data_IF_559847313680
#
_entry.id   IF_559847313680
#
_cell.length_a   1.000
_cell.length_b   1.000
_cell.length_c   1.000
_cell.angle_alpha   90.00
_cell.angle_beta   90.00
_cell.angle_gamma   90.00
#
_symmetry.space_group_name_H-M   'P 1'
#
loop_
_entity.id
_entity.type
_entity.pdbx_description
1 polymer ?
#
# COMPACT_ATOMS: atom_id res chain seq x y z
N UNK A 1 -26.32 53.48 28.13
CA UNK A 1 -27.64 54.48 27.59
C UNK A 1 -27.16 54.31 26.46
N UNK A 2 -26.85 53.97 25.08
CA UNK A 2 -26.70 52.70 24.74
C UNK A 2 -25.87 52.65 23.27
N UNK A 3 -25.15 51.80 23.53
CA UNK A 3 -24.71 50.14 23.08
C UNK A 3 -25.39 49.98 21.92
N UNK A 4 -24.62 49.18 20.77
CA UNK A 4 -24.74 48.39 19.87
C UNK A 4 -24.30 48.84 18.29
N UNK A 5 -24.06 48.52 17.85
CA UNK A 5 -24.16 47.66 15.86
C UNK A 5 -22.88 48.11 15.30
N UNK A 6 -22.07 47.09 14.92
CA UNK A 6 -21.74 45.76 15.25
C UNK A 6 -19.91 45.74 14.10
N UNK A 7 -19.21 44.52 15.05
CA UNK A 7 -18.50 43.83 14.31
C UNK A 7 -18.45 42.46 13.63
N UNK A 8 -18.76 42.90 12.56
CA UNK A 8 -18.95 41.91 11.54
C UNK A 8 -17.61 41.36 10.92
N UNK A 9 -17.57 40.09 12.11
CA UNK A 9 -16.47 39.43 12.45
C UNK A 9 -16.89 38.44 10.78
N UNK A 10 -15.97 38.48 9.72
CA UNK A 10 -16.36 37.54 8.51
C UNK A 10 -15.06 37.20 8.80
N UNK A 11 -15.75 35.71 9.29
CA UNK A 11 -14.87 34.39 8.84
C UNK A 11 -14.77 34.50 7.60
N UNK A 12 -13.73 34.56 6.86
CA UNK A 12 -13.55 33.82 5.64
C UNK A 12 -13.35 32.10 5.73
N UNK A 13 -14.61 31.92 4.85
CA UNK A 13 -14.44 30.41 4.58
C UNK A 13 -13.39 29.82 3.65
N UNK A 14 -12.22 29.32 4.29
CA UNK A 14 -11.21 28.82 3.35
C UNK A 14 -11.73 28.10 2.32
N UNK A 15 -11.93 28.22 1.48
CA UNK A 15 -12.20 26.99 0.78
C UNK A 15 -11.42 26.09 0.67
N UNK A 16 -11.80 24.46 0.37
CA UNK A 16 -10.75 23.45 0.79
C UNK A 16 -9.85 23.69 -0.08
N UNK A 17 -8.59 22.60 0.16
CA UNK A 17 -8.11 22.77 -0.29
C UNK A 17 -7.67 21.66 -1.43
N UNK A 18 -7.37 21.75 -2.23
CA UNK A 18 -7.09 21.08 -4.16
C UNK A 18 -6.30 20.33 -3.77
N UNK A 19 -6.47 19.02 -3.85
CA UNK A 19 -5.76 17.83 -4.07
C UNK A 19 -5.50 16.93 -5.36
N UNK A 20 -4.43 17.53 -6.19
CA UNK A 20 -4.41 16.50 -7.56
C UNK A 20 -3.89 15.23 -7.64
N UNK A 21 -4.36 14.39 -8.61
CA UNK A 21 -4.19 12.94 -8.17
C UNK A 21 -4.28 12.37 -10.03
N UNK A 22 -3.61 11.48 -10.45
CA UNK A 22 -3.19 10.94 -11.40
C UNK A 22 -4.71 9.99 -12.35
N UNK A 23 -5.75 10.60 -12.86
CA UNK A 23 -6.89 10.64 -13.31
C UNK A 23 -6.58 9.34 -13.73
N UNK A 24 -8.33 8.53 -14.88
CA UNK A 24 -9.67 9.32 -14.50
C UNK A 24 -10.00 9.34 -12.85
N UNK A 25 -11.15 9.58 -13.05
CA UNK A 25 -11.95 9.00 -11.38
C UNK A 25 -12.46 7.97 -11.29
N UNK A 26 -12.30 7.26 -10.46
CA UNK A 26 -12.47 6.10 -10.03
C UNK A 26 -11.54 4.53 -10.80
N UNK A 27 -10.54 5.48 -10.77
CA UNK A 27 -8.79 4.86 -10.84
C UNK A 27 -8.65 4.40 -9.35
N UNK A 28 -7.66 3.84 -9.40
CA UNK A 28 -7.01 2.97 -8.08
C UNK A 28 -5.98 4.40 -7.30
N UNK A 29 -5.61 5.24 -8.09
CA UNK A 29 -5.47 5.96 -7.23
C UNK A 29 -5.84 7.51 -7.17
N UNK A 30 -7.17 7.28 -7.60
CA UNK A 30 -8.89 8.33 -7.02
C UNK A 30 -8.75 7.32 -5.58
N UNK A 31 -9.04 6.47 -5.48
CA UNK A 31 -8.87 5.42 -4.63
C UNK A 31 -7.80 5.91 -3.27
N UNK A 32 -6.56 5.50 -3.85
CA UNK A 32 -5.70 6.08 -2.81
C UNK A 32 -5.94 7.15 -2.13
N UNK A 33 -6.24 8.36 -2.98
CA UNK A 33 -6.41 9.32 -2.50
C UNK A 33 -7.65 9.71 -1.99
N UNK A 34 -8.69 9.29 -2.03
CA UNK A 34 -10.03 8.99 -0.49
C UNK A 34 -9.54 8.83 0.42
N UNK A 35 -8.91 7.62 0.23
CA UNK A 35 -8.41 7.17 2.19
C UNK A 35 -7.78 7.72 2.17
N UNK A 36 -6.84 9.31 1.61
CA UNK A 36 -6.56 10.17 2.33
C UNK A 36 -6.35 11.09 2.56
N UNK A 37 -7.68 11.55 1.87
CA UNK A 37 -7.92 12.52 1.35
C UNK A 37 -9.59 12.91 1.48
N UNK A 38 -10.26 13.05 2.82
CA UNK A 38 -11.81 13.00 2.74
C UNK A 38 -12.56 14.11 2.01
N UNK A 39 -13.27 13.92 0.89
CA UNK A 39 -14.01 14.34 0.00
C UNK A 39 -15.04 15.81 0.76
N UNK A 40 -14.92 15.73 2.17
CA UNK A 40 -15.29 16.62 3.12
C UNK A 40 -14.81 17.77 3.47
N UNK A 41 -13.16 17.68 3.25
CA UNK A 41 -12.79 18.72 3.93
C UNK A 41 -11.54 19.34 2.48
N UNK A 42 -11.49 18.31 1.37
CA UNK A 42 -10.45 18.77 0.58
C UNK A 42 -11.84 18.31 -1.10
N UNK A 43 -10.96 19.35 -2.03
CA UNK A 43 -11.38 18.87 -2.85
C UNK A 43 -10.34 18.24 -4.02
N UNK A 44 -10.70 16.99 -5.02
CA UNK A 44 -10.18 16.04 -5.38
C UNK A 44 -10.11 16.49 -6.79
N UNK A 45 -9.08 16.13 -7.34
CA UNK A 45 -9.03 16.88 -8.72
C UNK A 45 -7.88 16.03 -9.45
N UNK A 46 -8.94 15.18 -10.42
CA UNK A 46 -7.84 14.23 -11.26
C UNK A 46 -7.32 15.17 -12.54
N UNK A 47 -5.79 14.60 -12.43
CA UNK A 47 -4.51 14.96 -13.71
C UNK A 47 -5.11 13.78 -14.64
N UNK A 48 -4.50 14.36 -16.20
CA UNK A 48 -4.25 13.56 -17.03
C UNK A 48 -2.85 12.97 -17.17
N UNK A 49 -1.72 13.54 -16.89
CA UNK A 49 -0.37 12.75 -16.99
C UNK A 49 -0.30 13.15 -15.22
N UNK A 50 1.05 12.11 -14.59
CA UNK A 50 1.99 12.03 -13.69
C UNK A 50 2.57 13.74 -13.57
N UNK A 51 2.96 14.03 -14.72
CA UNK A 51 3.86 15.71 -14.75
C UNK A 51 2.84 16.44 -14.55
N UNK A 52 1.28 16.71 -14.21
CA UNK A 52 0.28 17.39 -14.06
C UNK A 52 -0.03 17.59 -13.15
N UNK A 53 0.17 16.71 -12.31
CA UNK A 53 -0.27 16.43 -10.68
C UNK A 53 1.28 16.84 -10.52
N UNK A 54 2.39 17.00 -10.33
CA UNK A 54 3.81 17.01 -10.29
C UNK A 54 3.66 19.06 -10.44
N UNK A 55 3.27 19.27 -11.82
CA UNK A 55 3.16 20.94 -11.81
C UNK A 55 2.65 21.27 -11.19
N UNK A 56 0.63 21.02 -10.53
CA UNK A 56 0.00 21.61 -10.13
C UNK A 56 0.65 21.52 -8.60
N UNK A 57 1.54 20.96 -8.07
CA UNK A 57 1.94 20.81 -6.69
C UNK A 57 3.37 22.07 -6.61
N UNK A 58 3.84 21.53 -7.64
CA UNK A 58 5.32 22.58 -7.60
C UNK A 58 4.69 24.17 -7.90
N UNK A 59 3.22 24.52 -8.67
CA UNK A 59 3.13 25.91 -8.80
C UNK A 59 2.02 26.24 -7.30
N UNK A 60 1.77 25.57 -6.63
CA UNK A 60 0.42 25.61 -5.32
C UNK A 60 -0.61 25.80 -5.82
N UNK A 61 -0.66 25.62 -7.25
CA UNK A 61 -2.52 25.32 -7.84
C UNK A 61 -2.86 24.27 -6.91
N UNK A 62 -2.12 22.74 -6.48
CA UNK A 62 -2.46 21.96 -5.58
C UNK A 62 -1.94 21.72 -4.53
N UNK A 63 -2.77 21.62 -3.02
CA UNK A 63 -2.22 21.91 -1.88
C UNK A 63 -1.27 20.16 -1.66
N UNK A 64 -1.82 19.20 -2.59
CA UNK A 64 -1.03 18.04 -2.30
C UNK A 64 -1.21 17.06 -3.68
N UNK A 65 -0.16 16.41 -4.21
CA UNK A 65 -0.36 15.26 -5.42
C UNK A 65 -0.36 13.57 -4.87
N UNK A 66 -1.38 13.24 -5.51
CA UNK A 66 -0.95 11.16 -5.28
C UNK A 66 -0.55 10.88 -6.54
N UNK A 67 0.45 10.10 -6.36
CA UNK A 67 1.06 9.48 -7.88
C UNK A 67 1.37 8.10 -6.97
N UNK A 68 1.44 7.10 -8.28
CA UNK A 68 1.65 5.81 -8.26
C UNK A 68 3.25 6.07 -8.29
N UNK A 69 3.92 5.17 -7.20
CA UNK A 69 4.94 4.67 -7.38
C UNK A 69 5.71 3.00 -7.41
N UNK A 70 5.03 2.26 -6.70
CA UNK A 70 5.46 0.82 -7.31
C UNK A 70 4.14 0.14 -7.52
N UNK A 71 4.35 -1.03 -7.85
CA UNK A 71 3.60 -2.26 -8.44
C UNK A 71 3.68 -3.59 -7.71
N UNK A 72 3.49 -4.37 -6.90
CA UNK A 72 4.18 -5.72 -6.51
C UNK A 72 4.33 -6.44 -7.22
N UNK A 73 3.73 -6.74 -8.84
CA UNK A 73 3.55 -7.25 -9.56
C UNK A 73 4.08 -7.01 -10.87
N UNK A 74 4.66 -5.80 -11.08
CA UNK A 74 5.36 -5.05 -12.45
C UNK A 74 6.55 -3.98 -11.75
N UNK A 75 6.75 -3.85 -10.73
CA UNK A 75 7.68 -2.92 -9.67
C UNK A 75 7.33 -1.69 -9.67
N UNK A 76 8.60 -0.62 -10.06
CA UNK A 76 8.38 1.15 -10.09
C UNK A 76 7.89 1.50 -11.00
N UNK A 77 7.11 2.58 -11.13
CA UNK A 77 6.52 3.07 -12.20
C UNK A 77 7.47 4.09 -12.15
N UNK A 78 7.95 4.37 -13.43
CA UNK A 78 9.18 4.53 -14.79
C UNK A 78 8.85 6.53 -14.46
N UNK A 79 8.03 6.69 -14.67
CA UNK A 79 7.74 7.85 -14.88
C UNK A 79 7.62 8.94 -13.59
N UNK A 80 7.20 8.18 -12.66
CA UNK A 80 7.22 8.80 -11.30
C UNK A 80 8.66 9.21 -10.71
N UNK A 81 9.70 7.89 -11.17
CA UNK A 81 10.79 8.34 -10.75
C UNK A 81 11.95 9.10 -11.95
N UNK A 82 11.33 9.51 -13.19
CA UNK A 82 12.07 10.39 -14.09
C UNK A 82 11.80 11.86 -13.68
N UNK A 83 10.81 11.96 -13.05
CA UNK A 83 9.99 13.11 -12.49
C UNK A 83 10.78 14.04 -11.36
N UNK A 84 11.36 13.05 -10.23
CA UNK A 84 11.96 13.00 -9.35
C UNK A 84 13.63 13.33 -9.51
N UNK A 85 14.22 12.61 -10.84
CA UNK A 85 15.12 11.93 -10.96
C UNK A 85 15.06 13.91 -11.12
N UNK A 86 14.55 14.84 -11.97
CA UNK A 86 14.61 16.13 -12.26
C UNK A 86 15.94 16.90 -12.96
N UNK A 87 15.72 15.97 -14.16
CA UNK A 87 16.77 16.57 -14.97
C UNK A 87 17.24 17.81 -15.23
N UNK A 88 16.02 18.57 -15.39
CA UNK A 88 15.71 19.86 -15.65
C UNK A 88 15.65 20.95 -14.82
N UNK A 89 15.47 20.36 -13.33
CA UNK A 89 15.45 21.52 -12.42
C UNK A 89 13.63 21.88 -12.47
N UNK A 90 13.09 21.19 -13.08
CA UNK A 90 11.32 21.58 -13.15
C UNK A 90 11.09 21.33 -11.69
N UNK A 91 11.05 20.76 -10.88
CA UNK A 91 10.80 20.46 -9.91
C UNK A 91 11.72 20.52 -8.35
N UNK A 92 11.59 21.52 -8.27
CA UNK A 92 13.45 21.48 -6.90
C UNK A 92 12.45 21.40 -5.55
N UNK A 93 11.44 21.91 -5.41
CA UNK A 93 10.57 22.00 -4.04
C UNK A 93 9.40 20.49 -4.30
N UNK A 94 9.37 19.88 -4.43
CA UNK A 94 8.74 18.35 -4.74
C UNK A 94 9.39 17.74 -3.32
N UNK A 95 8.61 17.51 -2.88
CA UNK A 95 8.95 16.40 -1.23
C UNK A 95 7.78 14.94 -1.43
N UNK A 96 8.19 14.23 -1.11
CA UNK A 96 6.96 13.38 -0.66
C UNK A 96 7.14 13.31 1.04
N UNK A 97 5.98 13.37 1.40
CA UNK A 97 5.04 13.93 2.57
C UNK A 97 4.29 12.75 3.35
N UNK A 98 3.76 11.38 2.69
CA UNK A 98 3.44 10.30 2.51
C UNK A 98 3.18 9.30 1.74
N UNK A 99 2.93 8.30 2.15
CA UNK A 99 2.45 7.40 1.45
C UNK A 99 1.17 6.70 1.69
N UNK A 100 0.67 5.41 0.73
CA UNK A 100 -0.62 5.11 0.44
C UNK A 100 -0.41 3.38 0.08
N UNK A 101 -1.16 2.35 0.51
CA UNK A 101 -1.31 1.41 -0.21
C UNK A 101 -2.46 0.21 -0.64
N UNK A 102 -2.33 0.25 -2.01
CA UNK A 102 -4.22 -0.33 -2.49
C UNK A 102 -3.75 -1.46 -2.73
N UNK A 103 -4.69 -2.41 -2.35
CA UNK A 103 -4.37 -3.84 -3.06
C UNK A 103 -5.94 -3.78 -4.15
N UNK A 104 -4.55 -3.97 -5.03
CA UNK A 104 -5.64 -4.29 -6.66
C UNK A 104 -6.32 -5.48 -6.37
N UNK A 105 -8.33 -5.00 -6.23
CA UNK A 105 -9.26 -6.27 -6.21
C UNK A 105 -9.69 -5.68 -7.61
N UNK A 106 -9.85 -6.73 -8.47
CA UNK A 106 -11.30 -6.44 -9.19
C UNK A 106 -12.03 -7.18 -9.22
N UNK A 107 -13.39 -6.54 -9.45
CA UNK A 107 -14.92 -6.57 -9.68
C UNK A 107 -14.89 -6.78 -11.25
N UNK A 108 -16.08 -7.68 -10.89
CA UNK A 108 -17.15 -7.69 -12.54
C UNK A 108 -18.31 -6.82 -12.13
N UNK A 109 -18.41 -5.55 -12.59
CA UNK A 109 -19.55 -4.91 -12.78
C UNK A 109 -20.48 -4.29 -13.68
N UNK A 110 -21.51 -4.23 -13.72
CA UNK A 110 -22.97 -4.48 -14.54
C UNK A 110 -24.05 -3.95 -13.76
N UNK A 111 -25.20 -3.82 -14.65
CA UNK A 111 -26.21 -3.31 -14.19
C UNK A 111 -26.68 -4.51 -13.38
N UNK A 112 -27.30 -4.14 -12.59
CA UNK A 112 -28.32 -5.41 -11.51
C UNK A 112 -29.84 -5.23 -12.27
N UNK A 113 -30.47 -6.62 -12.98
CA UNK A 113 -31.59 -6.27 -13.02
C UNK A 113 -32.63 -6.09 -11.87
N UNK A 114 -33.74 -5.48 -12.13
CA UNK A 114 -34.67 -4.57 -11.41
C UNK A 114 -35.17 -5.88 -10.43
N UNK A 115 -35.41 -7.52 -10.97
CA UNK A 115 -36.07 -7.99 -10.30
C UNK A 115 -34.82 -9.07 -9.21
N UNK A 116 -33.30 -8.62 -9.36
CA UNK A 116 -32.30 -9.43 -8.41
C UNK A 116 -32.13 -7.85 -7.03
N UNK A 117 -32.93 -6.71 -7.18
CA UNK A 117 -32.50 -5.86 -6.27
C UNK A 117 -32.79 -6.19 -4.78
N UNK A 118 -33.88 -6.99 -4.81
CA UNK A 118 -34.42 -7.30 -3.53
C UNK A 118 -33.61 -8.69 -3.23
N UNK A 119 -32.81 -8.96 -3.65
CA UNK A 119 -31.79 -9.72 -3.12
C UNK A 119 -30.63 -9.45 -2.67
N UNK A 120 -29.91 -8.09 -2.80
CA UNK A 120 -28.88 -7.45 -2.60
C UNK A 120 -28.69 -6.62 -0.80
N UNK A 121 -30.45 -6.50 -0.58
CA UNK A 121 -30.97 -5.55 0.33
C UNK A 121 -30.65 -6.27 1.98
N UNK A 122 -30.67 -7.76 1.51
CA UNK A 122 -30.42 -8.43 2.31
C UNK A 122 -29.20 -9.15 2.90
N UNK A 123 -28.51 -8.91 1.81
CA UNK A 123 -26.96 -9.19 2.50
C UNK A 123 -25.40 -8.30 3.01
N UNK A 124 -26.52 -7.22 3.04
CA UNK A 124 -25.66 -5.99 3.99
C UNK A 124 -25.69 -5.46 5.52
N UNK A 125 -26.51 -6.56 5.69
CA UNK A 125 -27.17 -6.14 6.88
C UNK A 125 -26.13 -7.84 7.79
N UNK A 126 -25.42 -8.48 7.41
CA UNK A 126 -25.32 -9.59 8.03
C UNK A 126 -23.93 -9.96 8.21
N UNK A 127 -23.05 -8.80 8.04
CA UNK A 127 -21.54 -8.94 8.37
C UNK A 127 -21.50 -7.89 9.31
N UNK A 128 -21.88 -7.94 10.43
CA UNK A 128 -21.24 -7.35 12.07
C UNK A 128 -21.07 -9.08 12.75
N UNK A 129 -20.03 -9.38 13.07
CA UNK A 129 -19.61 -10.58 14.08
C UNK A 129 -19.21 -12.10 13.34
N UNK A 130 -18.01 -12.51 13.83
CA UNK A 130 -17.35 -14.02 13.88
C UNK A 130 -16.56 -14.46 12.27
N UNK A 131 -15.51 -14.09 13.17
CA UNK A 131 -14.07 -15.04 12.01
C UNK A 131 -13.31 -15.38 13.31
N UNK A 132 -13.86 -16.37 13.82
CA UNK A 132 -12.90 -17.15 15.15
C UNK A 132 -12.33 -18.51 14.29
N UNK A 133 -10.88 -18.82 14.33
CA UNK A 133 -10.28 -19.87 13.71
C UNK A 133 -10.66 -21.00 14.19
N UNK A 134 -10.60 -22.16 13.02
CA UNK A 134 -10.38 -23.32 13.33
C UNK A 134 -9.32 -24.39 12.33
N UNK A 135 -8.34 -23.80 13.20
CA UNK A 135 -7.27 -25.09 12.96
C UNK A 135 -8.11 -26.42 12.80
N UNK A 136 -7.69 -27.62 11.66
CA UNK A 136 -7.45 -28.87 11.46
C UNK A 136 -5.84 -29.77 11.47
N UNK A 137 -5.62 -30.23 12.03
CA UNK A 137 -4.20 -31.44 11.83
C UNK A 137 -4.85 -32.45 11.49
N UNK A 138 -4.28 -33.22 10.44
CA UNK A 138 -4.34 -34.48 10.22
C UNK A 138 -3.14 -35.06 9.88
N UNK A 139 -3.19 -36.38 11.27
CA UNK A 139 -2.66 -37.63 11.31
C UNK A 139 -2.55 -38.51 9.97
N UNK A 140 -1.36 -39.22 9.96
CA UNK A 140 -0.97 -39.79 9.02
C UNK A 140 -1.04 -41.52 9.97
N UNK A 141 -0.99 -42.98 9.39
CA UNK A 141 -0.67 -44.02 9.65
C UNK A 141 0.32 -44.72 8.93
N UNK A 142 0.99 -45.48 9.48
CA UNK A 142 2.54 -46.02 9.02
C UNK A 142 2.06 -47.57 8.44
N UNK A 143 2.83 -48.34 7.50
CA UNK A 143 3.24 -49.82 7.75
C UNK A 143 2.04 -51.40 6.96
N UNK A 144 2.84 -51.71 6.30
CA UNK A 144 2.99 -53.10 6.29
C UNK A 144 4.03 -53.72 5.03
N UNK A 145 4.74 -55.11 5.76
CA UNK A 145 5.94 -55.63 5.03
C UNK A 145 5.69 -56.93 4.38
N UNK A 146 6.51 -57.06 3.10
CA UNK A 146 7.50 -57.75 2.32
C UNK A 146 6.68 -59.24 2.18
N UNK A 147 7.49 -59.70 1.04
CA UNK A 147 8.84 -59.93 0.64
C UNK A 147 8.87 -61.28 -1.13
N UNK A 148 9.97 -61.48 -1.34
CA UNK A 148 11.33 -60.95 -2.23
C UNK A 148 11.25 -62.07 -3.81
N UNK A 149 12.37 -62.07 -4.52
CA UNK A 149 12.64 -63.09 -5.40
C UNK A 149 13.97 -62.13 -5.82
N UNK A 150 15.24 -62.06 -6.03
CA UNK A 150 16.28 -63.04 -6.43
C UNK A 150 16.58 -62.49 -8.18
N UNK A 151 17.82 -61.87 -7.96
CA UNK A 151 19.60 -62.74 -8.81
C UNK A 151 19.59 -62.02 -10.39
N UNK A 152 19.97 -61.02 -10.93
CA UNK A 152 21.57 -61.05 -11.30
C UNK A 152 22.24 -60.10 -11.14
N UNK A 153 24.08 -60.32 -11.17
CA UNK A 153 24.67 -58.81 -11.22
C UNK A 153 25.50 -59.24 -12.71
N UNK A 154 25.57 -57.57 -13.63
CA UNK A 154 26.42 -58.46 -14.62
C UNK A 154 27.28 -56.67 -14.66
N UNK A 155 28.72 -56.82 -14.36
CA UNK A 155 29.19 -55.64 -14.09
C UNK A 155 29.90 -55.28 -15.84
N UNK A 156 29.60 -53.86 -16.08
CA UNK A 156 30.31 -53.34 -16.80
C UNK A 156 30.72 -52.05 -16.97
N UNK A 157 31.33 -51.06 -16.40
CA UNK A 157 32.08 -49.97 -16.56
C UNK A 157 32.71 -49.65 -18.23
N UNK A 158 32.29 -49.11 -18.89
CA UNK A 158 33.16 -47.52 -19.17
C UNK A 158 32.67 -46.00 -19.08
N UNK A 159 32.88 -44.83 -18.77
CA UNK A 159 33.30 -43.79 -19.11
C UNK A 159 31.95 -42.77 -19.24
N UNK A 160 32.34 -42.09 -17.97
CA UNK A 160 31.60 -40.72 -17.65
C UNK A 160 31.31 -39.99 -19.01
N UNK A 161 30.48 -39.45 -19.26
CA UNK A 161 30.07 -38.16 -19.78
C UNK A 161 29.00 -37.04 -18.96
N UNK A 162 29.20 -36.01 -19.48
CA UNK A 162 28.86 -34.92 -18.35
C UNK A 162 26.91 -35.21 -18.14
N UNK A 163 25.99 -34.91 -17.17
CA UNK A 163 24.72 -34.42 -16.95
C UNK A 163 24.61 -33.35 -17.37
N UNK A 164 24.29 -32.90 -18.71
CA UNK A 164 23.86 -31.75 -19.12
C UNK A 164 22.15 -31.77 -18.97
N UNK A 165 21.93 -30.79 -18.59
CA UNK A 165 20.52 -30.42 -18.36
C UNK A 165 19.01 -31.16 -18.44
N UNK A 166 19.07 -32.11 -17.36
CA UNK A 166 17.59 -32.38 -17.22
C UNK A 166 17.24 -31.17 -16.15
N UNK A 167 16.54 -29.94 -16.22
CA UNK A 167 15.26 -29.01 -15.83
C UNK A 167 14.47 -30.28 -15.19
N UNK A 168 14.33 -30.66 -14.43
CA UNK A 168 13.24 -30.98 -13.57
C UNK A 168 12.24 -30.25 -13.20
N UNK A 169 11.28 -29.81 -13.84
CA UNK A 169 10.83 -28.54 -13.91
C UNK A 169 9.47 -29.17 -12.61
N UNK A 170 9.51 -28.15 -11.46
CA UNK A 170 8.87 -28.14 -10.65
C UNK A 170 7.32 -28.93 -10.66
N UNK A 171 6.85 -29.25 -10.57
CA UNK A 171 5.50 -29.74 -10.70
C UNK A 171 4.78 -28.78 -9.51
N UNK A 172 3.93 -27.70 -10.32
CA UNK A 172 2.95 -27.06 -9.00
C UNK A 172 2.55 -28.13 -8.52
N UNK A 173 2.43 -27.66 -7.08
CA UNK A 173 2.05 -28.23 -5.97
C UNK A 173 0.08 -28.17 -5.83
N UNK A 174 -0.38 -27.40 -7.06
CA UNK A 174 -1.58 -26.99 -7.39
C UNK A 174 -2.06 -27.59 -8.18
N UNK A 175 -3.21 -28.31 -8.76
CA UNK A 175 -3.27 -28.63 -10.29
C UNK A 175 -3.87 -27.33 -10.92
N UNK A 176 -3.32 -27.50 -12.08
CA UNK A 176 -3.41 -26.74 -13.05
C UNK A 176 -5.11 -27.34 -14.52
N UNK A 177 -5.57 -26.88 -14.59
CA UNK A 177 -5.76 -25.08 -14.38
C UNK A 177 -6.34 -24.97 -12.31
N UNK A 178 -6.06 -23.75 -12.04
CA UNK A 178 -6.68 -23.57 -10.94
C UNK A 178 -7.77 -23.47 -10.51
N UNK A 179 -8.45 -23.26 -9.38
CA UNK A 179 -10.06 -22.58 -9.50
C UNK A 179 -10.28 -21.29 -9.10
N UNK A 180 -10.81 -20.51 -9.78
CA UNK A 180 -11.02 -19.23 -9.51
C UNK A 180 -11.47 -18.61 -8.02
N UNK A 181 -10.63 -17.81 -7.44
CA UNK A 181 -10.92 -17.34 -5.93
C UNK A 181 -12.01 -16.52 -5.70
N UNK A 182 -13.13 -16.75 -6.37
CA UNK A 182 -14.24 -15.59 -6.26
C UNK A 182 -15.08 -16.70 -7.25
N UNK A 183 -16.91 -16.66 -6.49
CA UNK A 183 -17.69 -17.29 -7.17
C UNK A 183 -19.03 -15.47 -7.92
N UNK A 184 -19.56 -15.62 -8.88
CA UNK A 184 -20.50 -14.63 -9.16
C UNK A 184 -21.70 -14.32 -7.92
N UNK A 185 -21.51 -13.16 -7.77
CA UNK A 185 -23.27 -12.89 -6.43
C UNK A 185 -24.36 -12.82 -7.51
N UNK A 186 -24.32 -12.98 -9.01
CA UNK A 186 -25.79 -13.01 -9.32
C UNK A 186 -25.97 -13.83 -10.60
N UNK A 187 -26.44 -14.78 -11.25
CA UNK A 187 -26.35 -14.92 -12.59
C UNK A 187 -26.06 -14.19 -13.82
N UNK A 188 -24.42 -14.32 -14.28
CA UNK A 188 -24.13 -13.95 -15.73
C UNK A 188 -24.28 -14.27 -17.27
N UNK A 189 -25.37 -14.55 -16.68
CA UNK A 189 -26.16 -15.48 -18.62
C UNK A 189 -26.55 -14.22 -19.52
N UNK A 190 -26.62 -13.04 -19.03
CA UNK A 190 -27.10 -11.88 -19.89
C UNK A 190 -26.39 -11.43 -20.55
N UNK A 191 -25.04 -11.79 -19.76
CA UNK A 191 -23.08 -10.55 -19.90
C UNK A 191 -22.80 -11.50 -21.68
N UNK A 192 -22.83 -10.50 -22.69
CA UNK A 192 -22.25 -11.06 -24.25
C UNK A 192 -20.74 -9.85 -24.13
N UNK A 193 -21.05 -8.99 -23.14
CA UNK A 193 -19.92 -8.35 -23.82
C UNK A 193 -18.41 -7.65 -22.57
N UNK A 194 -17.71 -7.95 -22.41
CA UNK A 194 -16.53 -7.16 -21.32
C UNK A 194 -15.57 -6.51 -21.90
N UNK A 195 -15.49 -5.35 -20.78
CA UNK A 195 -14.87 -4.22 -21.37
C UNK A 195 -13.60 -4.48 -20.37
N UNK A 196 -12.75 -3.86 -20.64
CA UNK A 196 -11.00 -3.74 -19.75
C UNK A 196 -10.04 -3.41 -19.96
N UNK A 197 -8.80 -2.71 -19.33
CA UNK A 197 -7.24 -2.82 -19.94
C UNK A 197 -6.94 -4.17 -20.18
N UNK A 198 -5.96 -4.28 -20.99
CA UNK A 198 -5.32 -5.67 -21.25
C UNK A 198 -4.60 -6.40 -20.59
N UNK A 199 -4.03 -5.38 -19.72
CA UNK A 199 -3.86 -6.14 -17.75
C UNK A 199 -4.12 -6.76 -17.05
N UNK A 200 -5.88 -6.15 -16.59
CA UNK A 200 -6.74 -7.09 -15.98
C UNK A 200 -6.84 -8.40 -16.51
N UNK A 201 -7.16 -8.41 -17.78
CA UNK A 201 -7.11 -9.65 -18.54
C UNK A 201 -6.07 -10.81 -18.11
N UNK A 202 -4.95 -10.37 -17.82
CA UNK A 202 -3.98 -11.11 -17.40
C UNK A 202 -3.80 -11.61 -15.70
N UNK A 203 -4.68 -10.79 -15.25
CA UNK A 203 -5.03 -10.99 -13.68
C UNK A 203 -6.13 -11.74 -13.74
N UNK A 204 -7.30 -11.85 -14.07
CA UNK A 204 -8.56 -12.35 -14.57
C UNK A 204 -8.81 -13.71 -14.87
N UNK A 205 -7.74 -14.66 -15.47
CA UNK A 205 -8.10 -15.49 -16.53
C UNK A 205 -8.51 -16.83 -15.80
N UNK A 206 -8.78 -17.21 -14.77
CA UNK A 206 -9.14 -18.00 -14.08
C UNK A 206 -10.80 -17.85 -13.90
N UNK A 207 -11.32 -17.06 -13.51
CA UNK A 207 -12.46 -16.43 -13.19
C UNK A 207 -13.36 -16.35 -14.68
N UNK A 208 -13.13 -15.41 -15.47
CA UNK A 208 -13.55 -15.47 -16.84
C UNK A 208 -13.89 -16.80 -17.79
N UNK A 209 -12.70 -17.75 -17.65
CA UNK A 209 -13.27 -18.67 -18.11
C UNK A 209 -13.92 -19.69 -17.94
N UNK A 210 -14.04 -19.44 -16.52
CA UNK A 210 -15.17 -20.72 -16.04
C UNK A 210 -16.51 -19.56 -16.07
N UNK A 211 -16.88 -18.66 -15.59
CA UNK A 211 -18.10 -18.31 -15.57
C UNK A 211 -18.77 -17.26 -16.98
N UNK A 212 -17.54 -16.90 -18.04
CA UNK A 212 -17.90 -16.01 -19.35
C UNK A 212 -17.23 -16.34 -20.38
N UNK A 213 -16.97 -17.70 -20.31
CA UNK A 213 -16.30 -18.42 -21.53
C UNK A 213 -17.13 -17.77 -23.12
N UNK A 214 -16.37 -17.86 -23.92
CA UNK A 214 -17.23 -17.53 -25.05
C UNK A 214 -17.56 -15.68 -25.57
N UNK A 215 -17.92 -15.07 -24.20
CA UNK A 215 -17.93 -13.78 -24.18
C UNK A 215 -16.95 -12.53 -24.52
N UNK A 216 -17.71 -11.62 -25.64
CA UNK A 216 -16.86 -11.13 -26.19
C UNK A 216 -16.31 -10.15 -25.08
N UNK A 217 -14.34 -9.74 -25.57
CA UNK A 217 -13.65 -8.86 -24.91
C UNK A 217 -13.21 -8.08 -25.43
N UNK A 218 -13.20 -6.72 -24.87
CA UNK A 218 -13.08 -5.05 -25.85
C UNK A 218 -11.95 -4.77 -24.74
N UNK A 219 -10.65 -4.18 -25.29
CA UNK A 219 -9.63 -3.36 -24.65
C UNK A 219 -10.09 -2.25 -24.77
N UNK A 220 -9.67 -1.76 -23.83
CA UNK A 220 -10.45 -0.29 -23.65
C UNK A 220 -8.83 0.46 -23.02
N UNK A 221 -8.81 1.68 -22.94
CA UNK A 221 -7.71 2.85 -22.55
C UNK A 221 -7.11 2.11 -20.66
N UNK A 222 -8.66 2.22 -20.24
CA UNK A 222 -8.61 1.98 -18.52
C UNK A 222 -9.47 1.21 -18.19
N UNK A 223 -9.16 0.80 -16.48
CA UNK A 223 -10.37 -0.17 -16.17
C UNK A 223 -11.72 0.97 -15.74
N UNK A 224 -11.10 2.00 -15.39
CA UNK A 224 -11.87 3.07 -14.93
C UNK A 224 -12.83 3.12 -16.33
N UNK A 225 -12.22 3.59 -17.59
CA UNK A 225 -12.99 3.74 -18.81
C UNK A 225 -13.87 2.41 -18.67
N UNK A 226 -13.65 1.35 -18.65
CA UNK A 226 -14.67 -0.02 -18.90
C UNK A 226 -15.58 0.21 -18.06
N UNK A 227 -15.61 1.08 -16.95
CA UNK A 227 -16.87 1.03 -15.80
C UNK A 227 -17.45 2.47 -16.61
N UNK A 228 -16.96 3.44 -17.50
CA UNK A 228 -17.70 4.47 -17.79
C UNK A 228 -18.66 3.38 -19.35
N UNK A 229 -17.97 2.65 -19.91
CA UNK A 229 -18.44 2.19 -21.24
C UNK A 229 -19.76 1.40 -20.61
N UNK A 230 -19.80 0.71 -19.78
CA UNK A 230 -21.03 -0.26 -18.97
C UNK A 230 -21.91 0.79 -18.71
N UNK A 231 -21.73 1.74 -17.93
CA UNK A 231 -22.55 2.67 -17.41
C UNK A 231 -23.40 3.32 -18.45
N UNK A 232 -22.77 3.75 -19.55
CA UNK A 232 -23.27 3.78 -21.02
C UNK A 232 -24.33 3.04 -21.46
N UNK A 233 -24.03 1.84 -20.97
CA UNK A 233 -24.61 0.71 -22.01
C UNK A 233 -26.07 0.53 -21.70
N UNK A 234 -27.45 0.68 -22.30
CA UNK A 234 -28.51 0.99 -22.18
C UNK A 234 -29.36 -0.31 -21.90
N UNK A 235 -28.13 -1.84 -22.93
CA UNK A 235 -29.13 -3.15 -23.00
C UNK A 235 -28.93 -3.62 -21.25
N UNK A 236 -27.73 -3.45 -20.57
CA UNK A 236 -27.49 -4.17 -19.62
C UNK A 236 -26.78 -5.54 -19.63
N UNK A 237 -26.49 -5.59 -21.15
CA UNK A 237 -25.68 -7.09 -21.30
C UNK A 237 -24.01 -6.67 -21.92
N UNK A 238 -23.64 -5.66 -21.10
CA UNK A 238 -22.15 -5.45 -21.01
C UNK A 238 -21.88 -5.26 -19.17
N UNK A 239 -20.69 -5.83 -19.00
CA UNK A 239 -19.92 -5.89 -17.75
C UNK A 239 -18.42 -4.87 -18.25
N UNK A 240 -17.69 -4.82 -17.01
CA UNK A 240 -16.32 -4.49 -17.20
C UNK A 240 -16.04 -5.09 -15.84
N UNK A 241 -14.31 -5.19 -15.99
CA UNK A 241 -13.30 -5.63 -15.05
C UNK A 241 -12.95 -4.28 -14.42
N UNK A 242 -13.15 -4.00 -13.62
CA UNK A 242 -12.46 -2.79 -12.74
C UNK A 242 -12.70 -2.67 -11.09
N UNK A 243 -12.08 -1.85 -10.74
CA UNK A 243 -11.97 -1.28 -9.52
C UNK A 243 -13.47 -1.22 -8.66
N UNK A 244 -12.92 -1.87 -7.66
CA UNK A 244 -14.78 -1.85 -6.50
C UNK A 244 -15.23 -0.74 -6.63
N UNK A 245 -13.95 0.59 -6.05
CA UNK A 245 -14.84 1.97 -6.16
C UNK A 245 -15.34 2.46 -7.19
N UNK A 246 -15.28 2.07 -8.80
CA UNK A 246 -15.77 2.38 -10.11
C UNK A 246 -17.16 2.14 -9.48
N UNK A 247 -17.92 0.94 -9.20
CA UNK A 247 -19.18 0.67 -8.99
C UNK A 247 -19.94 1.88 -8.09
N UNK A 248 -18.99 2.18 -7.16
CA UNK A 248 -19.88 3.49 -6.42
C UNK A 248 -19.71 4.83 -6.85
N UNK A 249 -18.43 5.11 -7.62
CA UNK A 249 -18.64 6.28 -8.46
C UNK A 249 -19.59 6.41 -9.67
N UNK A 250 -19.63 4.79 -10.44
CA UNK A 250 -20.31 4.82 -11.57
C UNK A 250 -22.05 4.70 -11.33
N UNK A 251 -22.28 4.07 -10.06
CA UNK A 251 -23.80 3.69 -9.97
C UNK A 251 -23.82 2.29 -10.64
N UNK A 252 -22.97 1.56 -11.09
CA UNK A 252 -22.92 -0.20 -11.24
C UNK A 252 -22.90 -0.93 -10.25
N UNK A 253 -24.00 -2.14 -10.60
CA UNK A 253 -23.81 -3.20 -9.53
C UNK A 253 -22.54 -4.13 -9.70
N UNK A 254 -22.17 -4.69 -8.40
CA UNK A 254 -21.13 -5.43 -8.58
C UNK A 254 -22.06 -7.27 -8.51
N UNK A 255 -20.82 -7.68 -9.49
CA UNK A 255 -21.66 -8.85 -10.05
C UNK A 255 -20.75 -9.50 -9.61
N UNK A 256 -19.20 -9.66 -9.49
CA UNK A 256 -18.51 -10.31 -8.26
C UNK A 256 -17.53 -9.56 -7.65
N UNK A 257 -16.88 -10.09 -6.46
CA UNK A 257 -15.69 -9.23 -5.93
C UNK A 257 -14.30 -10.26 -5.97
N UNK A 258 -13.11 -10.01 -5.82
CA UNK A 258 -11.75 -10.70 -5.98
C UNK A 258 -11.60 -11.61 -7.37
N UNK A 259 -12.28 -10.93 -8.35
CA UNK A 259 -12.27 -11.90 -9.46
C UNK A 259 -10.53 -12.19 -10.34
N UNK A 260 -9.60 -11.69 -9.28
CA UNK A 260 -8.32 -11.81 -9.34
C UNK A 260 -8.06 -13.48 -9.26
N UNK A 261 -6.80 -13.74 -10.49
CA UNK A 261 -6.16 -15.11 -9.87
C UNK A 261 -5.17 -14.90 -8.86
N UNK A 262 -5.12 -14.11 -8.08
CA UNK A 262 -3.84 -13.81 -7.28
C UNK A 262 -4.54 -12.64 -6.16
N UNK A 263 -4.64 -12.65 -4.74
CA UNK A 263 -4.78 -11.63 -4.08
C UNK A 263 -3.81 -10.81 -3.22
N UNK A 264 -2.51 -11.14 -3.90
CA UNK A 264 -1.85 -10.43 -3.03
C UNK A 264 -0.83 -9.33 -3.74
N UNK A 265 -1.65 -8.65 -4.64
CA UNK A 265 -1.10 -7.39 -5.86
C UNK A 265 -1.45 -6.36 -4.96
N UNK A 266 -0.73 -5.45 -4.68
CA UNK A 266 -0.88 -4.43 -4.29
C UNK A 266 -0.19 -2.86 -5.03
N UNK A 267 -0.65 -1.69 -4.97
CA UNK A 267 -0.09 -0.92 -5.26
C UNK A 267 0.27 0.34 -4.18
N UNK A 268 1.08 0.56 -4.37
CA UNK A 268 2.06 1.92 -3.27
C UNK A 268 2.23 3.00 -4.13
N UNK A 269 1.46 3.94 -3.36
CA UNK A 269 1.21 5.55 -4.00
C UNK A 269 2.38 6.78 -3.06
N UNK A 270 2.71 7.61 -3.63
CA UNK A 270 3.55 8.75 -2.95
C UNK A 270 2.28 9.57 -3.05
N UNK A 271 2.31 10.92 -1.73
CA UNK A 271 1.62 11.92 -1.35
C UNK A 271 2.89 13.05 -1.67
N UNK A 272 2.48 13.41 -2.49
CA UNK A 272 3.44 14.22 -2.91
C UNK A 272 2.93 16.17 -2.36
N UNK A 273 4.10 16.53 -1.72
CA UNK A 273 3.76 18.24 -0.93
C UNK A 273 4.68 19.05 -1.49
N UNK A 274 5.02 20.24 -1.44
CA UNK A 274 5.97 21.77 -2.02
C UNK A 274 6.23 21.94 -0.33
N UNK A 275 7.91 22.33 -0.69
CA UNK A 275 8.72 22.97 0.33
C UNK A 275 8.15 23.91 0.52
N UNK A 276 8.25 24.10 1.98
CA UNK A 276 8.00 25.65 2.63
C UNK A 276 6.17 25.07 3.35
N UNK A 277 5.54 24.60 2.97
CA UNK A 277 3.88 24.18 2.96
C UNK A 277 4.09 23.39 4.03
N UNK A 278 4.41 23.52 5.61
CA UNK A 278 4.39 22.70 6.63
C UNK A 278 4.17 21.27 6.21
N UNK A 279 5.27 20.38 6.79
CA UNK A 279 5.23 19.09 7.33
C UNK A 279 3.98 19.02 8.02
N UNK A 280 3.47 19.59 8.57
CA UNK A 280 2.81 19.72 10.19
C UNK A 280 1.27 18.90 10.12
N UNK A 281 1.12 18.89 8.71
CA UNK A 281 -0.33 18.17 8.58
C UNK A 281 -0.03 16.11 9.25
N UNK A 282 1.30 15.93 9.49
CA UNK A 282 1.42 14.44 10.09
C UNK A 282 0.67 15.00 11.77
N UNK A 283 0.83 16.05 12.13
CA UNK A 283 0.78 16.33 13.54
C UNK A 283 -1.04 16.04 13.60
N UNK A 284 -1.52 17.30 13.00
CA UNK A 284 -2.93 17.11 12.61
C UNK A 284 -3.74 15.79 12.05
N UNK A 285 -3.12 14.96 11.31
CA UNK A 285 -3.57 13.40 11.26
C UNK A 285 -3.57 12.72 12.72
N UNK A 286 -2.33 12.92 13.73
CA UNK A 286 -2.36 11.69 14.53
C UNK A 286 -2.95 12.44 15.83
N UNK A 287 -3.33 13.58 16.17
CA UNK A 287 -4.16 14.35 16.79
C UNK A 287 -5.94 13.68 16.72
N UNK A 288 -6.20 14.13 15.10
CA UNK A 288 -7.68 13.59 14.61
C UNK A 288 -7.99 11.90 14.74
N UNK A 289 -6.81 11.21 14.78
CA UNK A 289 -6.69 9.88 15.08
C UNK A 289 -7.28 9.52 16.44
N UNK A 290 -6.48 10.40 17.35
CA UNK A 290 -6.95 10.03 19.04
C UNK A 290 -7.78 10.82 19.55
N UNK A 291 -7.97 11.51 18.69
CA UNK A 291 -9.54 11.73 19.11
C UNK A 291 -10.75 11.36 18.73
N UNK A 292 -10.55 10.42 17.15
CA UNK A 292 -11.54 9.64 16.61
C UNK A 292 -11.94 8.32 17.55
N UNK A 293 -10.33 7.62 18.28
CA UNK A 293 -10.45 6.58 18.95
C UNK A 293 -10.66 6.91 20.20
N UNK A 294 -10.43 7.81 21.05
CA UNK A 294 -11.72 8.16 22.06
C UNK A 294 -12.76 8.77 22.53
N UNK A 295 -13.41 8.73 21.00
CA UNK A 295 -14.74 9.06 21.13
C UNK A 295 -15.54 7.60 20.85
N UNK A 296 -14.58 6.90 20.28
CA UNK A 296 -15.01 5.37 20.02
C UNK A 296 -15.24 4.70 21.72
N UNK A 297 -14.27 4.81 22.42
CA UNK A 297 -14.03 3.91 23.09
C UNK A 297 -15.27 4.95 24.53
N UNK A 298 -15.72 6.31 24.15
CA UNK A 298 -16.23 6.61 25.32
C UNK A 298 -17.90 6.30 24.97
N UNK A 299 -17.96 6.10 23.68
CA UNK A 299 -19.43 5.51 23.32
C UNK A 299 -19.42 3.55 23.73
N UNK A 300 -18.29 3.08 23.99
CA UNK A 300 -18.00 1.41 24.25
C UNK A 300 -18.52 1.54 25.95
N UNK A 301 -18.01 2.94 26.30
CA UNK A 301 -18.24 2.53 27.95
C UNK A 301 -19.91 3.29 28.02
N UNK A 302 -20.46 4.17 27.74
CA UNK A 302 -21.73 4.57 27.78
C UNK A 302 -22.81 3.49 27.44
N UNK A 303 -22.40 2.12 26.56
CA UNK A 303 -22.87 0.94 26.23
C UNK A 303 -23.12 -0.35 27.59
N UNK A 304 -22.89 0.13 28.68
CA UNK A 304 -22.31 -1.21 30.01
C UNK A 304 -22.86 -0.50 31.09
N UNK A 305 -23.85 0.57 31.64
CA UNK A 305 -24.11 0.93 32.36
C UNK A 305 -25.68 1.08 32.42
N UNK A 306 -26.07 -0.42 32.87
CA UNK A 306 -27.41 -0.61 33.26
C UNK A 306 -27.84 -2.34 33.45
N UNK A 307 -27.86 -2.56 34.65
CA UNK A 307 -28.90 -3.27 35.13
C UNK A 307 -28.16 -3.51 36.57
N UNK A 308 -28.54 -2.90 37.92
CA UNK A 308 -28.44 -3.76 39.67
C UNK A 308 -29.36 -5.09 39.51
N UNK A 309 -28.84 -6.03 40.17
CA UNK A 309 -29.67 -6.95 40.56
C UNK A 309 -28.57 -7.91 41.83
N UNK A 310 -29.01 -8.02 43.06
CA UNK A 310 -28.45 -7.91 44.45
C UNK A 310 -28.29 -9.61 44.43
N UNK A 311 -27.05 -9.35 45.57
CA UNK A 311 -25.90 -10.28 46.38
C UNK A 311 -27.02 -11.73 46.67
N UNK A 312 -26.23 -12.93 46.91
CA UNK A 312 -26.53 -13.90 48.02
C UNK A 312 -24.68 -14.01 48.16
N UNK A 313 -25.04 -14.35 49.52
CA UNK A 313 -23.65 -15.18 50.03
C UNK A 313 -23.32 -15.97 50.24
N UNK A 314 -22.54 -16.92 49.62
CA UNK A 314 -21.44 -18.17 50.24
C UNK A 314 -20.65 -19.02 49.11
N UNK A 315 -19.78 -19.51 49.98
CA UNK A 315 -18.69 -19.37 50.67
C UNK A 315 -17.14 -20.00 50.67
N UNK A 316 -16.51 -20.29 51.78
CA UNK A 316 -14.93 -20.38 51.59
C UNK A 316 -14.44 -21.66 51.19
N UNK A 317 -13.58 -21.36 50.34
CA UNK A 317 -12.50 -22.69 50.64
C UNK A 317 -11.27 -21.94 50.68
N UNK A 318 -10.27 -21.99 51.53
CA UNK A 318 -8.83 -21.66 51.25
C UNK A 318 -8.32 -23.14 50.47
N UNK A 319 -7.10 -22.45 49.46
CA UNK A 319 -5.28 -23.22 49.50
C UNK A 319 -4.26 -22.36 48.95
N UNK A 320 -3.67 -22.07 49.50
CA UNK A 320 -2.03 -21.98 49.18
C UNK A 320 -1.11 -21.96 48.40
N UNK A 321 -0.44 -20.69 49.15
CA UNK A 321 0.33 -19.87 48.43
C UNK A 321 1.86 -21.08 48.23
N UNK A 322 2.40 -20.78 47.06
CA UNK A 322 3.88 -20.98 46.73
C UNK A 322 4.34 -19.94 45.88
N UNK A 323 5.67 -19.01 46.92
CA UNK A 323 6.77 -18.26 46.47
C UNK A 323 7.75 -18.77 45.46
N UNK A 324 8.18 -18.24 44.81
CA UNK A 324 9.18 -19.08 43.61
C UNK A 324 10.15 -17.71 43.40
N UNK A 325 11.23 -17.22 44.03
CA UNK A 325 12.49 -16.75 43.73
C UNK A 325 12.20 -15.67 42.65
N UNK A 326 12.35 -14.69 43.38
CA UNK A 326 13.33 -13.25 43.01
C UNK A 326 14.64 -13.52 42.01
N UNK A 327 14.65 -13.20 40.54
CA UNK A 327 16.03 -12.93 40.19
C UNK A 327 16.66 -11.74 40.07
N UNK A 328 17.93 -11.05 39.83
CA UNK A 328 18.10 -9.95 40.54
C UNK A 328 18.26 -8.83 38.76
N UNK A 329 17.12 -7.94 39.21
CA UNK A 329 16.97 -6.92 37.98
C UNK A 329 18.34 -6.60 38.03
N UNK A 330 18.68 -6.58 36.51
CA UNK A 330 19.99 -5.54 36.30
C UNK A 330 19.37 -4.30 35.51
N UNK A 331 19.41 -3.12 35.81
CA UNK A 331 19.31 -2.14 35.46
C UNK A 331 20.70 -1.50 34.26
N UNK A 332 19.71 -1.36 33.25
CA UNK A 332 20.63 -0.96 32.47
C UNK A 332 19.79 0.54 31.77
N UNK A 333 20.51 1.44 32.09
CA UNK A 333 19.86 3.04 31.18
C UNK A 333 20.44 2.98 30.05
N UNK A 334 19.17 2.57 29.21
CA UNK A 334 19.72 2.91 27.65
C UNK A 334 17.95 3.50 27.23
N UNK A 335 18.57 4.87 26.96
CA UNK A 335 18.09 5.99 25.77
C UNK A 335 17.61 5.15 24.68
N UNK A 336 15.82 5.27 24.22
CA UNK A 336 15.57 4.55 23.22
C UNK A 336 16.21 4.66 21.66
N UNK A 337 16.94 3.49 21.82
CA UNK A 337 17.17 3.01 19.96
C UNK A 337 15.21 4.04 19.49
N UNK A 338 16.35 5.16 18.59
CA UNK A 338 15.47 6.57 17.32
C UNK A 338 14.80 5.02 16.88
N UNK A 339 12.92 5.15 16.71
CA UNK A 339 12.74 4.29 15.87
C UNK A 339 12.44 4.20 13.91
N UNK A 340 13.47 4.27 13.84
CA UNK A 340 14.11 4.39 12.56
C UNK A 340 12.87 3.92 11.67
N UNK A 341 12.11 2.38 12.22
CA UNK A 341 11.40 1.72 11.85
C UNK A 341 9.97 2.45 11.24
N UNK A 342 9.66 3.66 12.12
CA UNK A 342 8.72 4.33 11.94
C UNK A 342 8.28 5.09 10.80
N UNK A 343 9.56 5.63 10.49
CA UNK A 343 9.59 6.39 9.19
C UNK A 343 10.61 6.08 7.74
N UNK A 344 10.24 6.95 7.17
CA UNK A 344 11.16 6.35 5.39
C UNK A 344 11.37 7.92 5.26
N UNK A 345 13.02 7.54 4.52
CA UNK A 345 13.28 9.01 3.72
C UNK A 345 13.37 8.61 2.18
N UNK A 346 13.42 9.54 1.52
CA UNK A 346 13.51 9.32 0.04
C UNK A 346 14.98 10.27 -0.24
N UNK A 347 15.69 9.78 -1.10
CA UNK A 347 16.72 10.48 -1.62
C UNK A 347 17.27 10.08 -3.24
N UNK A 348 17.87 11.27 -3.69
CA UNK A 348 18.24 11.16 -5.77
C UNK A 348 20.04 11.58 -5.15
N UNK A 349 21.15 10.46 -5.48
CA UNK A 349 22.41 10.88 -5.70
C UNK A 349 22.93 10.49 -7.24
N UNK A 350 23.86 11.05 -7.52
CA UNK A 350 24.65 10.77 -8.37
C UNK A 350 25.94 10.45 -8.31
N UNK A 351 26.97 9.46 -8.50
CA UNK A 351 28.14 8.99 -8.37
C UNK A 351 29.49 9.47 -9.50
N UNK A 352 30.73 9.34 -9.15
CA UNK A 352 31.36 9.24 -10.11
C UNK A 352 31.28 7.79 -10.92
N UNK A 353 31.50 7.71 -11.95
CA UNK A 353 31.44 6.53 -13.15
C UNK A 353 31.89 6.04 -13.59
N UNK A 354 33.74 7.35 -13.49
CA UNK A 354 34.93 6.96 -13.61
C UNK A 354 35.95 5.79 -12.78
N UNK A 355 35.46 5.84 -11.75
CA UNK A 355 36.15 5.18 -9.96
C UNK A 355 35.25 3.85 -9.86
N UNK A 356 36.07 2.48 -9.83
CA UNK A 356 35.11 1.29 -9.62
C UNK A 356 35.02 1.74 -8.17
N UNK A 357 33.57 1.22 -7.99
CA UNK A 357 33.44 1.02 -6.18
C UNK A 357 32.35 2.67 -5.49
N UNK A 358 32.48 3.28 -6.68
CA UNK A 358 31.96 4.31 -6.10
C UNK A 358 30.21 4.15 -5.78
N UNK A 359 29.38 3.41 -6.20
CA UNK A 359 28.09 2.77 -5.80
C UNK A 359 28.40 2.46 -4.64
N UNK A 360 29.09 1.63 -4.20
CA UNK A 360 29.29 0.73 -3.25
C UNK A 360 29.55 1.64 -1.83
N UNK A 361 30.95 2.53 -2.22
CA UNK A 361 31.14 3.59 -1.38
C UNK A 361 29.80 4.27 -0.81
N UNK A 362 29.02 4.61 -1.43
CA UNK A 362 28.17 5.68 -1.73
C UNK A 362 27.12 5.21 -0.66
N UNK A 363 26.51 3.63 -1.09
CA UNK A 363 25.53 2.77 -0.36
C UNK A 363 26.51 2.34 1.27
N UNK A 364 27.67 2.26 1.79
CA UNK A 364 28.38 1.83 2.39
C UNK A 364 27.85 3.29 3.74
N UNK A 365 27.43 4.65 3.41
CA UNK A 365 27.17 5.26 4.23
C UNK A 365 26.30 5.21 4.92
N UNK A 366 25.34 4.42 4.37
CA UNK A 366 24.22 4.08 5.35
C UNK A 366 24.45 2.77 6.16
N UNK A 367 25.11 1.89 5.73
CA UNK A 367 25.06 0.97 6.82
C UNK A 367 26.07 1.46 7.98
N UNK A 368 27.11 2.28 7.76
CA UNK A 368 27.90 2.90 9.05
C UNK A 368 27.24 3.72 9.91
N UNK A 369 25.73 4.21 9.44
CA UNK A 369 25.50 4.77 10.76
C UNK A 369 24.13 4.22 10.65
N UNK A 370 23.75 2.78 10.36
CA UNK A 370 23.07 1.97 11.03
C UNK A 370 21.52 1.91 10.34
N UNK A 371 21.32 2.56 9.04
CA UNK A 371 19.88 2.79 8.23
C UNK A 371 20.27 1.56 7.43
N UNK A 372 19.02 1.15 7.33
CA UNK A 372 18.81 0.16 6.40
C UNK A 372 17.46 0.86 5.35
N UNK A 373 18.24 0.18 3.61
CA UNK A 373 17.61 0.24 2.80
C UNK A 373 16.47 -0.52 2.00
N UNK A 374 15.07 0.22 1.32
CA UNK A 374 14.41 -0.27 1.11
C UNK A 374 13.78 -0.69 -0.31
N UNK A 375 14.15 0.02 -1.15
CA UNK A 375 14.43 0.50 -2.36
C UNK A 375 15.72 0.73 -3.07
N UNK A 376 16.08 0.56 -4.07
CA UNK A 376 17.22 1.41 -4.65
C UNK A 376 16.40 0.88 -6.70
N UNK A 377 16.62 2.45 -6.97
CA UNK A 377 16.09 2.41 -8.36
C UNK A 377 17.41 3.38 -8.81
N UNK A 378 17.26 3.59 -10.38
CA UNK A 378 18.06 4.18 -11.24
C UNK A 378 17.42 4.76 -12.40
N UNK A 379 17.81 5.91 -12.67
CA UNK A 379 17.76 6.42 -13.75
C UNK A 379 18.50 7.28 -14.97
N UNK A 380 18.53 7.36 -15.99
CA UNK A 380 20.17 8.38 -16.96
C UNK A 380 20.28 9.66 -16.41
N UNK A 381 21.66 9.72 -16.07
CA UNK A 381 21.45 11.13 -15.68
C UNK A 381 21.05 12.25 -16.41
N UNK A 382 21.35 12.16 -18.31
CA UNK A 382 21.50 12.90 -18.91
C UNK A 382 22.39 13.85 -19.43
N UNK A 383 23.90 13.55 -18.25
CA UNK A 383 24.66 14.29 -18.11
C UNK A 383 26.11 13.09 -19.52
N UNK A 384 25.60 12.08 -19.30
CA UNK A 384 26.98 10.89 -20.32
C UNK A 384 25.64 9.85 -20.50
N UNK A 385 26.19 9.23 -21.68
CA UNK A 385 25.23 7.87 -21.52
C UNK A 385 26.06 6.83 -20.79
N UNK A 386 25.19 6.13 -19.88
CA UNK A 386 25.79 4.94 -18.92
C UNK A 386 25.63 5.74 -17.18
N UNK A 387 25.75 7.42 -17.34
CA UNK A 387 26.11 8.04 -16.58
C UNK A 387 23.91 7.29 -15.65
N UNK A 388 24.32 7.39 -14.20
CA UNK A 388 22.86 7.19 -13.34
C UNK A 388 22.94 7.94 -12.38
N UNK A 389 21.12 8.12 -12.24
CA UNK A 389 21.14 9.14 -10.67
C UNK A 389 20.30 7.28 -9.80
N UNK A 390 20.61 7.65 -8.77
CA UNK A 390 20.15 6.65 -8.08
C UNK A 390 19.23 6.94 -7.12
N UNK A 391 17.87 6.87 -6.89
CA UNK A 391 16.74 7.27 -6.15
C UNK A 391 16.68 5.87 -5.28
N UNK A 392 17.26 6.38 -3.67
CA UNK A 392 17.09 5.44 -2.73
C UNK A 392 16.09 5.72 -1.51
N UNK A 393 15.85 4.31 -1.02
CA UNK A 393 14.67 4.97 0.19
C UNK A 393 15.57 4.13 1.32
N UNK A 394 15.42 4.67 2.21
CA UNK A 394 15.89 4.15 3.83
C UNK A 394 15.32 4.42 4.74
N UNK A 395 15.08 3.39 5.99
CA UNK A 395 14.60 3.90 6.98
C UNK A 395 15.00 4.74 8.17
N UNK A 396 14.19 5.24 8.30
CA UNK A 396 14.49 6.96 8.84
C UNK A 396 14.02 7.98 8.68
N UNK A 397 14.27 9.49 9.50
CA UNK A 397 13.96 10.60 9.26
C UNK A 397 14.55 11.98 9.28
N UNK A 398 14.52 12.23 8.00
CA UNK A 398 15.78 13.66 8.43
C UNK A 398 14.76 14.63 9.67
N UNK A 399 15.81 15.06 10.29
CA UNK A 399 15.36 16.07 11.21
C UNK A 399 15.30 17.74 10.59
N UNK A 400 14.35 18.24 11.08
CA UNK A 400 14.66 19.82 10.56
C UNK A 400 15.45 20.31 11.30
N UNK A 401 15.65 21.72 10.92
CA UNK A 401 16.75 22.46 11.88
C UNK A 401 16.58 23.18 12.91
N UNK A 402 15.24 23.64 13.38
CA UNK A 402 14.77 23.77 14.48
C UNK A 402 14.56 22.78 15.51
N UNK A 403 14.52 21.46 15.05
CA UNK A 403 14.60 19.68 16.12
C UNK A 403 16.14 19.17 16.05
N UNK A 404 16.79 19.48 15.26
CA UNK A 404 18.40 19.57 15.38
C UNK A 404 18.98 20.40 16.35
N UNK A 405 18.86 21.92 15.82
CA UNK A 405 19.37 22.89 17.46
C UNK A 405 18.68 22.07 18.79
N UNK A 406 17.09 21.89 18.87
CA UNK A 406 16.85 21.09 20.60
C UNK A 406 17.83 19.99 20.60
N UNK A 407 18.40 19.54 19.51
CA UNK A 407 18.83 18.04 19.83
C UNK A 407 20.19 18.39 19.75
N UNK A 408 21.37 19.40 19.66
CA UNK A 408 22.04 19.89 19.82
C UNK A 408 22.77 20.84 21.03
N UNK A 409 21.71 20.64 21.97
CA UNK A 409 22.00 21.00 23.72
C UNK A 409 21.86 20.18 23.91
N UNK A 410 21.97 18.82 23.71
CA UNK A 410 21.84 17.70 24.20
C UNK A 410 22.16 16.50 23.82
N UNK A 411 22.30 16.24 22.66
CA UNK A 411 22.14 14.60 21.66
C UNK A 411 22.88 14.40 20.12
N UNK A 412 23.03 15.67 19.93
CA UNK A 412 23.94 15.86 18.76
C UNK A 412 22.75 15.57 17.32
N UNK A 413 23.67 15.12 15.83
CA UNK A 413 22.48 15.12 14.88
C UNK A 413 21.92 13.63 15.06
N UNK A 414 20.83 13.80 14.02
CA UNK A 414 20.40 12.24 13.87
C UNK A 414 20.59 11.36 12.82
N UNK A 415 20.54 10.03 12.59
CA UNK A 415 21.11 8.94 11.84
C UNK A 415 21.07 9.66 10.50
N UNK A 416 20.09 9.90 10.09
CA UNK A 416 19.90 10.47 8.27
C UNK A 416 21.09 11.53 8.01
N UNK A 417 20.52 12.61 8.88
CA UNK A 417 21.16 14.32 8.60
C UNK A 417 22.61 14.29 8.98
N UNK A 418 23.07 12.83 9.79
CA UNK A 418 24.51 12.57 10.01
C UNK A 418 25.10 11.61 8.21
N UNK A 419 24.55 10.63 7.99
CA UNK A 419 24.27 10.33 6.70
C UNK A 419 24.42 10.73 5.45
N UNK A 420 23.62 11.62 5.06
CA UNK A 420 22.97 12.90 4.09
C UNK A 420 24.78 13.58 4.36
N UNK A 421 24.98 14.36 5.25
CA UNK A 421 26.38 14.41 5.38
C UNK A 421 27.56 13.68 4.93
N UNK A 422 28.14 12.67 5.26
CA UNK A 422 29.02 11.72 4.72
C UNK A 422 28.66 11.52 3.27
N UNK A 423 27.80 11.32 2.73
CA UNK A 423 26.77 10.95 1.16
C UNK A 423 27.49 12.52 0.37
N UNK A 424 27.03 13.63 1.01
CA UNK A 424 27.79 14.53 0.61
C UNK A 424 29.49 14.63 0.11
N UNK A 425 30.06 13.87 0.74
CA UNK A 425 31.59 13.78 0.85
C UNK A 425 32.22 12.70 -0.42
N UNK A 426 31.37 11.68 -0.39
CA UNK A 426 31.62 10.31 -1.18
C UNK A 426 31.12 10.70 -2.79
N UNK A 427 29.79 11.59 -2.84
CA UNK A 427 28.33 11.47 -3.91
C UNK A 427 29.15 12.54 -4.51
N UNK A 428 28.81 12.91 -6.21
CA UNK A 428 28.85 13.83 -7.37
C UNK A 428 28.15 15.25 -6.74
N UNK A 429 26.41 14.75 -5.75
CA UNK A 429 25.57 15.42 -5.74
C UNK A 429 24.17 14.48 -5.48
N UNK A 430 23.79 15.49 -3.92
CA UNK A 430 22.43 14.11 -3.92
C UNK A 430 21.37 15.71 -3.67
N UNK A 431 19.87 14.72 -3.36
CA UNK A 431 18.84 15.59 -3.00
C UNK A 431 17.96 14.80 -2.06
N UNK A 432 17.54 15.54 -1.35
CA UNK A 432 16.60 15.08 -0.23
C UNK A 432 15.32 15.06 -1.04
N UNK A 433 14.42 14.27 -1.30
CA UNK A 433 13.41 14.36 -1.47
C UNK A 433 11.97 13.84 -0.80
N UNK A 434 12.25 14.04 0.91
CA UNK A 434 11.38 13.92 1.53
C UNK A 434 11.28 12.81 2.67
N UNK A 435 10.94 12.73 3.60
CA UNK A 435 10.69 11.99 5.07
C UNK A 435 9.39 12.09 5.74
N UNK A 436 8.70 10.69 5.80
CA UNK A 436 7.41 10.26 5.96
C UNK A 436 7.08 9.16 7.30
N UNK A 437 5.92 9.13 7.71
CA UNK A 437 5.70 7.91 8.70
C UNK A 437 5.74 6.70 7.56
N UNK A 438 6.42 5.58 7.97
CA UNK A 438 6.32 4.32 7.38
C UNK A 438 4.78 3.63 7.81
N UNK A 439 3.76 3.78 6.58
CA UNK A 439 1.94 3.58 6.98
C UNK A 439 2.06 2.08 6.97
N UNK A 440 3.05 1.01 6.19
CA UNK A 440 3.45 -0.81 6.34
C UNK A 440 3.33 -0.66 7.66
N UNK A 441 4.39 -0.14 8.63
CA UNK A 441 3.68 -0.71 10.05
C UNK A 441 2.61 -0.53 10.83
N UNK A 442 1.72 0.42 10.55
CA UNK A 442 0.76 0.88 10.83
C UNK A 442 -0.30 0.03 10.24
N UNK A 443 -0.18 -0.93 9.43
CA UNK A 443 -1.45 -1.89 9.05
C UNK A 443 -0.86 -3.15 9.43
N UNK A 444 0.24 -3.61 9.60
CA UNK A 444 0.66 -4.75 10.34
C UNK A 444 -0.09 -5.09 11.54
N UNK A 445 -0.51 -3.97 12.60
CA UNK A 445 -1.25 -4.03 13.69
C UNK A 445 -2.80 -4.37 13.82
N UNK A 446 -3.15 -4.31 12.73
CA UNK A 446 -5.10 -4.23 12.28
C UNK A 446 -5.14 -5.67 12.28
#
# INVERSE_FOLDING_TARGET
MDDLKGIDGGERERGKKVVAFLGPRASYTHQATLDTFPESEYTLQPQITIEDVFSAVQSGSAYRGVVPFENSSNGSVVFTLDLFADLNGKYPDILVCDEAYIAVQHCLLGHIPSDSSSIMSASETSLSTSETAASNTHHAPNLHHGPPGSTLRLDSTPLESPPNSGAATPTPLTPYPGKPLAHPLIPLHNIKKIYSHPQAWGQCKLFLNTYLKGVERQDVSSTSRAAELVKMDQSGESAAVSSGIAARVMGLGVLARGIEDRGDNETRFFVLGRRGEGVGWEREREERKSESESVAESNSVAASMGVDTPHVRSGESQSISVSELTQPTVSSPQAPAENHERYKTLISFTISHSSPGSLAQSLAVFSKHGLNLTSINTRPSGVENWNYIFLVEIKGRREEEEEEERREQGGGKGAVNKALEELGGVCRGWRWLGSWQNRLLSREGR
#
